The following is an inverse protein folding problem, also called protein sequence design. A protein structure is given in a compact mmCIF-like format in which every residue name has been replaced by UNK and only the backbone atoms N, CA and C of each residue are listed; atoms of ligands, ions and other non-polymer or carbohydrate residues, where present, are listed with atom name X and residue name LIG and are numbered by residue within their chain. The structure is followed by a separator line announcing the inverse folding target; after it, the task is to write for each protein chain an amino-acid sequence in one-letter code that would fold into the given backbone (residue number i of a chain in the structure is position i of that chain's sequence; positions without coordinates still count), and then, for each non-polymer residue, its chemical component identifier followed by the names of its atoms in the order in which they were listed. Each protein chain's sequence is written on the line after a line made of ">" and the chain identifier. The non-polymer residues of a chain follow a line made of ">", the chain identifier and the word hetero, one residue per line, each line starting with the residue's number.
data_IF_687978926536
#
_entry.id   IF_687978926536
#
_cell.length_a   1.000
_cell.length_b   1.000
_cell.length_c   1.000
_cell.angle_alpha   90.00
_cell.angle_beta   90.00
_cell.angle_gamma   90.00
#
_symmetry.space_group_name_H-M   'P 1'
#
loop_
_entity.id
_entity.type
_entity.pdbx_description
1 polymer ?
#
# COMPACT_ATOMS: atom_id res chain seq x y z
N UNK A 1 -10.34 -1.01 -14.26
CA UNK A 1 -9.68 -1.21 -12.58
C UNK A 1 -8.51 -0.33 -12.97
N UNK A 2 -8.94 0.47 -11.55
CA UNK A 2 -8.16 1.22 -11.13
C UNK A 2 -7.00 1.94 -10.51
N UNK A 3 -6.66 0.66 -9.16
CA UNK A 3 -5.29 0.71 -8.76
C UNK A 3 -4.36 0.48 -9.55
N UNK A 4 -3.76 -0.54 -10.90
CA UNK A 4 -2.83 -0.72 -11.41
C UNK A 4 -2.28 0.80 -12.07
N UNK A 5 -3.40 1.79 -12.70
CA UNK A 5 -3.11 2.79 -13.32
C UNK A 5 -2.95 3.85 -12.21
N UNK A 6 -3.30 3.87 -11.26
CA UNK A 6 -2.79 5.18 -9.73
C UNK A 6 -1.61 4.56 -9.53
N UNK A 7 -1.29 3.02 -8.99
CA UNK A 7 -0.18 2.57 -8.16
C UNK A 7 1.43 3.59 -8.98
N UNK A 8 0.79 3.98 -10.30
CA UNK A 8 2.29 4.37 -10.92
C UNK A 8 2.40 6.11 -10.93
N UNK A 9 1.53 6.39 -10.18
CA UNK A 9 1.27 8.14 -10.17
C UNK A 9 2.08 8.17 -8.73
N UNK A 10 1.88 7.32 -7.78
CA UNK A 10 2.56 7.06 -6.57
C UNK A 10 4.05 7.44 -6.38
N UNK A 11 4.68 8.21 -5.40
CA UNK A 11 5.75 8.84 -5.51
C UNK A 11 6.39 8.95 -4.32
N UNK A 12 7.35 8.56 -4.27
CA UNK A 12 7.97 8.70 -2.56
C UNK A 12 8.08 9.80 -1.97
N UNK A 13 7.57 10.33 -0.66
CA UNK A 13 7.46 11.03 0.25
C UNK A 13 5.74 11.74 0.23
N UNK A 14 5.35 11.15 -0.90
CA UNK A 14 4.10 11.78 -0.17
C UNK A 14 3.10 11.46 0.63
N UNK A 15 1.84 12.43 0.99
CA UNK A 15 1.75 12.28 2.38
C UNK A 15 0.33 11.25 2.05
N UNK A 16 0.15 10.54 3.53
CA UNK A 16 -1.20 9.84 3.74
C UNK A 16 -2.30 10.03 2.75
N UNK A 17 -2.63 10.99 2.96
CA UNK A 17 -4.21 11.67 2.70
C UNK A 17 -4.20 11.76 1.09
N UNK A 18 -2.69 12.09 -0.05
CA UNK A 18 -2.66 12.42 -1.23
C UNK A 18 -2.72 11.17 -1.86
N UNK A 19 -1.76 9.86 -1.22
CA UNK A 19 -1.97 8.28 -1.23
C UNK A 19 -3.36 7.86 -1.12
N UNK A 20 -3.95 7.86 -0.09
CA UNK A 20 -5.86 7.62 -0.12
C UNK A 20 -6.54 8.75 -1.17
N UNK A 21 -6.10 9.41 -1.91
CA UNK A 21 -7.14 10.57 -2.71
C UNK A 21 -6.31 9.59 -4.22
N UNK A 22 -5.43 9.30 -4.38
CA UNK A 22 -4.83 8.60 -5.72
C UNK A 22 -5.45 7.19 -5.86
N UNK A 23 -5.03 6.22 -4.56
CA UNK A 23 -5.27 4.74 -4.67
C UNK A 23 -6.96 4.44 -4.10
N UNK A 24 -7.46 5.53 -3.75
CA UNK A 24 -9.23 5.45 -2.92
C UNK A 24 -9.40 5.07 -2.02
N UNK A 25 -10.58 4.85 -0.76
CA UNK A 25 -10.35 4.82 0.32
C UNK A 25 -10.74 3.37 0.80
N UNK A 26 -10.54 2.46 -0.20
CA UNK A 26 -11.09 1.22 -0.30
C UNK A 26 -9.87 -0.12 0.81
N UNK A 27 -9.04 0.82 1.12
CA UNK A 27 -7.50 0.13 2.23
C UNK A 27 -8.02 -0.48 3.19
N UNK A 28 -7.14 -1.08 3.57
CA UNK A 28 -7.44 -1.60 5.14
C UNK A 28 -5.95 -1.50 5.80
N UNK A 29 -5.68 -0.71 6.70
CA UNK A 29 -4.55 -0.29 7.66
C UNK A 29 -4.54 -1.96 8.17
N UNK A 30 -2.90 -2.59 7.34
CA UNK A 30 -2.52 -3.84 8.19
C UNK A 30 -1.64 -3.76 9.42
N UNK A 31 -0.99 -2.77 9.76
CA UNK A 31 0.22 -2.37 10.49
C UNK A 31 -0.03 -1.00 10.66
N UNK A 32 0.15 -0.99 12.45
CA UNK A 32 0.59 0.15 12.87
C UNK A 32 1.62 -0.24 14.01
N UNK A 33 2.50 0.74 13.66
CA UNK A 33 3.76 0.46 14.76
C UNK A 33 4.26 1.87 15.41
N UNK A 34 4.63 2.11 16.35
CA UNK A 34 5.92 3.31 16.93
C UNK A 34 6.92 3.08 17.14
N UNK A 35 7.82 3.49 16.06
CA UNK A 35 9.84 2.74 16.18
C UNK A 35 9.67 4.17 16.28
N UNK A 36 11.71 3.99 16.73
CA UNK A 36 12.86 4.92 16.93
C UNK A 36 12.85 5.55 15.98
N UNK A 37 12.19 5.73 14.43
CA UNK A 37 12.82 6.39 13.84
C UNK A 37 11.09 7.05 13.30
N UNK A 38 9.97 6.96 14.16
CA UNK A 38 8.76 7.37 13.76
C UNK A 38 7.71 6.48 13.63
N UNK A 39 6.46 7.45 13.31
CA UNK A 39 5.11 6.55 13.59
C UNK A 39 5.04 5.44 11.95
N UNK A 40 5.54 4.17 12.55
CA UNK A 40 4.74 3.21 10.80
C UNK A 40 3.30 3.13 10.65
N UNK A 41 3.00 3.13 9.56
CA UNK A 41 1.62 3.03 9.31
C UNK A 41 1.69 2.37 7.84
N UNK A 42 1.07 0.51 7.92
CA UNK A 42 1.19 -0.12 6.21
C UNK A 42 0.02 0.04 6.28
N UNK A 43 -0.68 0.15 5.22
CA UNK A 43 -2.10 0.22 4.26
C UNK A 43 -2.14 -1.02 3.26
N UNK A 44 -3.22 -1.54 3.50
CA UNK A 44 -3.49 -2.70 2.03
C UNK A 44 -4.53 -2.21 1.14
N UNK A 45 -4.06 -2.42 -0.31
CA UNK A 45 -5.37 -2.08 -0.73
C UNK A 45 -5.29 -3.75 -1.55
N UNK A 46 -6.68 -4.11 -1.48
CA UNK A 46 -6.86 -5.32 -2.36
C UNK A 46 -7.32 -5.39 -3.41
N UNK A 47 -6.59 -5.60 -4.11
CA UNK A 47 -6.61 -5.82 -5.67
C UNK A 47 -7.79 -6.67 -6.52
N UNK A 48 -8.58 -6.81 -7.69
CA UNK A 48 -9.64 -7.62 -7.94
C UNK A 48 -9.05 -8.95 -8.41
N UNK A 49 -7.78 -9.12 -8.81
CA UNK A 49 -6.82 -10.21 -9.46
C UNK A 49 -6.19 -11.21 -7.79
N UNK A 50 -6.53 -10.80 -7.34
CA UNK A 50 -6.55 -11.47 -5.56
C UNK A 50 -4.92 -10.76 -5.20
N UNK A 51 -4.83 -10.11 -5.85
CA UNK A 51 -3.21 -9.10 -5.20
C UNK A 51 -3.81 -8.44 -4.22
N UNK A 52 -2.84 -7.78 -3.29
CA UNK A 52 -2.64 -7.12 -2.81
C UNK A 52 -1.17 -5.93 -2.53
N UNK A 53 -1.83 -4.45 -2.74
CA UNK A 53 -0.90 -3.69 -2.02
C UNK A 53 -0.19 -3.21 -1.33
N UNK A 54 0.75 -3.27 -0.90
CA UNK A 54 1.18 -2.94 0.38
C UNK A 54 1.92 -1.79 0.80
N UNK A 55 1.52 -0.68 0.95
CA UNK A 55 2.17 0.93 1.06
C UNK A 55 2.52 1.13 2.83
N UNK A 56 4.03 1.25 2.43
CA UNK A 56 4.29 1.82 3.82
C UNK A 56 4.85 3.28 4.06
N UNK A 57 4.31 3.57 5.16
CA UNK A 57 4.49 4.91 5.43
C UNK A 57 4.79 5.20 6.47
N UNK A 58 5.86 6.14 6.70
CA UNK A 58 6.70 6.83 8.27
C UNK A 58 6.13 8.06 8.26
N UNK A 59 5.76 8.28 9.50
CA UNK A 59 5.12 9.63 9.87
C UNK A 59 4.36 10.80 8.68
N UNK A 60 3.86 9.22 8.34
CA UNK A 60 2.43 9.89 7.41
C UNK A 60 3.17 9.77 5.98
N UNK A 61 4.06 9.87 5.83
CA UNK A 61 4.67 9.96 4.23
C UNK A 61 4.82 8.83 3.57
N UNK A 62 4.71 8.32 2.47
CA UNK A 62 5.21 6.88 1.41
C UNK A 62 6.31 6.78 1.62
N UNK A 63 7.18 6.02 1.95
CA UNK A 63 8.62 5.56 2.02
C UNK A 63 8.80 4.42 0.83
N UNK A 64 7.50 3.61 0.89
CA UNK A 64 7.60 2.51 -0.09
C UNK A 64 7.03 1.53 -0.37
N UNK A 65 6.28 1.09 -1.69
CA UNK A 65 4.99 -0.03 -1.49
C UNK A 65 5.23 -1.40 -2.63
N UNK A 66 5.09 -2.09 -2.36
CA UNK A 66 5.03 -2.92 -3.10
C UNK A 66 3.99 -4.58 -3.74
N UNK A 67 3.89 -5.21 -4.45
CA UNK A 67 2.98 -5.79 -4.48
C UNK A 67 2.81 -6.95 -4.28
N UNK A 68 2.05 -7.90 -3.29
CA UNK A 68 2.06 -8.98 -3.18
C UNK A 68 0.79 -9.72 -3.84
N UNK A 69 0.93 -10.02 -5.15
CA UNK A 69 -0.02 -11.60 -5.44
C UNK A 69 0.24 -12.93 -4.66
N UNK A 70 -0.65 -12.73 -4.22
CA UNK A 70 -0.69 -14.54 -3.65
C UNK A 70 -0.18 -15.40 -4.95
N UNK A 71 0.71 -16.42 -5.02
CA UNK A 71 1.22 -16.95 -5.27
C UNK A 71 0.48 -18.21 -5.42
N UNK A 72 -0.29 -18.75 -6.06
CA UNK A 72 -1.05 -19.56 -6.44
C UNK A 72 0.19 -20.67 -6.23
N UNK A 73 0.16 -21.61 -5.38
CA UNK A 73 1.02 -22.46 -5.06
C UNK A 73 0.74 -23.63 -6.28
N UNK A 74 1.51 -23.78 -7.66
CA UNK A 74 1.15 -24.68 -8.43
C UNK A 74 1.26 -26.03 -7.75
N UNK A 75 0.43 -26.69 -6.98
CA UNK A 75 0.74 -27.57 -6.88
C UNK A 75 1.02 -28.60 -7.90
N UNK A 76 2.67 -29.19 -8.09
CA UNK A 76 3.22 -29.63 -9.55
C UNK A 76 2.25 -31.15 -8.99
#
# INVERSE_FOLDING_TARGET
>A
MAADNNIQKLELGMARQDVINIMGNTYKRLEVKQTPTGYLETLGYVDYVEGTYRLRLLDGKLQEWDYIQPHKCKEK
#
